data_IF_812944490722
#
_entry.id   IF_812944490722
#
_cell.length_a   1.000
_cell.length_b   1.000
_cell.length_c   1.000
_cell.angle_alpha   90.00
_cell.angle_beta   90.00
_cell.angle_gamma   90.00
#
_symmetry.space_group_name_H-M   'P 1'
#
loop_
_entity.id
_entity.type
_entity.pdbx_description
1 polymer ?
#
# COMPACT_ATOMS: atom_id res chain seq x y z
N UNK A 1 -3.50 18.10 -10.85
CA UNK A 1 -3.24 18.25 -9.56
C UNK A 1 -4.20 16.70 -8.44
N UNK A 2 -3.22 16.13 -8.08
CA UNK A 2 -3.37 14.69 -6.55
C UNK A 2 -4.02 15.89 -5.53
N UNK A 3 -5.01 15.63 -4.55
CA UNK A 3 -4.52 15.88 -3.30
C UNK A 3 -5.48 14.76 -2.51
N UNK A 4 -4.70 14.50 -1.28
CA UNK A 4 -5.21 13.49 0.20
C UNK A 4 -4.95 14.34 0.76
N UNK A 5 -5.84 13.83 1.98
CA UNK A 5 -5.89 14.62 3.34
C UNK A 5 -5.69 13.54 4.39
N UNK A 6 -5.07 13.83 5.55
CA UNK A 6 -5.02 12.84 6.59
C UNK A 6 -4.84 13.60 7.62
N UNK A 7 -5.80 13.03 8.80
CA UNK A 7 -6.23 13.76 10.14
C UNK A 7 -5.20 13.46 10.91
N UNK A 8 -4.65 13.76 12.03
CA UNK A 8 -4.14 13.46 12.96
C UNK A 8 -5.34 12.72 14.38
N UNK A 9 -5.25 11.72 14.74
CA UNK A 9 -6.15 11.04 15.55
C UNK A 9 -5.82 9.90 16.44
N UNK A 10 -6.63 9.46 17.74
CA UNK A 10 -6.19 8.28 18.45
C UNK A 10 -6.98 6.86 17.39
N UNK A 11 -6.40 6.17 17.31
CA UNK A 11 -7.32 4.81 16.96
C UNK A 11 -7.68 4.33 18.33
N UNK A 12 -8.68 4.04 19.16
CA UNK A 12 -8.95 3.81 19.72
C UNK A 12 -8.88 2.33 20.02
N UNK A 13 -9.28 1.40 18.94
CA UNK A 13 -8.64 0.08 18.12
C UNK A 13 -7.59 -0.59 19.09
N UNK A 14 -6.75 -0.30 18.40
CA UNK A 14 -5.24 -0.10 18.46
C UNK A 14 -4.84 0.42 19.18
N UNK A 15 -5.19 1.37 20.11
CA UNK A 15 -4.15 2.06 21.21
C UNK A 15 -3.27 3.22 20.64
N UNK A 16 -3.16 3.10 19.82
CA UNK A 16 -2.14 4.30 18.85
C UNK A 16 -2.35 5.63 18.56
N UNK A 17 -2.23 6.76 18.30
CA UNK A 17 -2.04 7.79 17.43
C UNK A 17 -1.38 7.89 16.07
N UNK A 18 -1.69 8.53 15.19
CA UNK A 18 -1.09 8.92 14.32
C UNK A 18 -1.80 9.11 12.97
N UNK A 19 -1.72 9.29 11.46
CA UNK A 19 -2.11 9.79 10.56
C UNK A 19 -3.40 9.05 10.04
N UNK A 20 -4.65 9.64 9.74
CA UNK A 20 -5.62 8.47 9.29
C UNK A 20 -6.48 9.26 8.09
N UNK A 21 -6.41 8.71 7.00
CA UNK A 21 -7.19 8.94 5.56
C UNK A 21 -8.31 9.75 5.80
N UNK A 22 -8.68 10.74 5.44
CA UNK A 22 -10.10 11.70 5.51
C UNK A 22 -11.19 10.82 4.51
N UNK A 23 -10.29 10.14 3.47
CA UNK A 23 -11.46 9.05 2.56
C UNK A 23 -11.48 8.12 3.35
N UNK A 24 -10.70 6.98 4.61
CA UNK A 24 -11.31 6.24 4.73
C UNK A 24 -11.24 6.19 6.39
N UNK A 25 -12.18 6.90 7.15
CA UNK A 25 -11.71 7.19 8.31
C UNK A 25 -12.04 5.96 9.46
N UNK A 26 -12.09 4.85 9.17
CA UNK A 26 -11.79 3.26 9.84
C UNK A 26 -10.87 2.99 9.65
N UNK A 27 -9.56 3.75 9.00
CA UNK A 27 -8.41 3.07 9.18
C UNK A 27 -7.59 2.97 10.36
N UNK A 28 -6.27 2.09 10.60
CA UNK A 28 -5.75 2.12 11.56
C UNK A 28 -4.49 3.05 11.68
N UNK A 29 -4.59 4.02 12.86
CA UNK A 29 -3.86 5.30 13.13
C UNK A 29 -2.64 5.04 13.26
N UNK A 30 -1.95 3.96 13.02
CA UNK A 30 -0.94 3.96 13.22
C UNK A 30 0.41 4.34 11.85
N UNK A 31 -0.35 5.15 10.76
CA UNK A 31 0.10 5.48 10.00
C UNK A 31 1.31 6.76 10.13
N UNK A 32 2.68 6.03 9.65
CA UNK A 32 3.85 7.08 10.19
C UNK A 32 4.24 7.38 8.95
N UNK A 33 5.24 8.16 8.47
CA UNK A 33 5.44 8.88 7.01
C UNK A 33 5.72 7.74 6.18
N UNK A 34 6.07 6.33 6.11
CA UNK A 34 5.90 5.43 5.33
C UNK A 34 4.51 4.72 4.69
N UNK A 35 3.70 5.07 5.90
CA UNK A 35 1.83 4.48 5.02
C UNK A 35 1.40 5.71 4.51
N UNK A 36 1.99 6.98 5.02
CA UNK A 36 1.25 8.27 4.03
C UNK A 36 1.55 8.00 2.91
N UNK A 37 2.92 7.61 2.37
CA UNK A 37 4.00 7.89 1.26
C UNK A 37 2.92 6.82 0.68
N UNK A 38 2.99 5.50 1.43
CA UNK A 38 2.22 4.19 0.58
C UNK A 38 0.52 4.32 0.09
N UNK A 39 -0.41 5.13 0.47
CA UNK A 39 -1.44 5.84 0.87
C UNK A 39 -1.94 6.62 -0.47
N UNK A 40 -0.76 7.50 -0.60
CA UNK A 40 -0.97 8.93 -1.21
C UNK A 40 -0.17 8.34 -3.36
N UNK A 41 1.13 7.52 -3.12
CA UNK A 41 1.61 7.11 -4.11
C UNK A 41 0.95 5.87 -4.84
N UNK A 42 0.92 4.69 -4.20
CA UNK A 42 0.31 3.88 -4.76
C UNK A 42 -1.18 3.31 -4.59
N UNK A 43 -1.94 3.54 -3.92
CA UNK A 43 -3.37 3.61 -3.93
C UNK A 43 -3.95 4.63 -4.84
N UNK A 44 -4.54 3.98 -5.36
CA UNK A 44 -5.07 4.37 -7.04
C UNK A 44 -6.54 5.68 -6.40
N UNK A 45 -7.04 4.81 -5.35
CA UNK A 45 -8.40 5.12 -4.55
C UNK A 45 -8.24 4.86 -3.21
N UNK A 46 -8.45 5.78 -2.47
CA UNK A 46 -8.14 5.78 -1.09
C UNK A 46 -9.44 5.36 -0.25
N UNK A 47 -10.69 5.26 -0.97
CA UNK A 47 -11.98 5.07 -0.88
C UNK A 47 -12.12 2.97 -0.99
N UNK A 48 -11.25 2.67 -1.98
CA UNK A 48 -11.46 1.45 -2.25
C UNK A 48 -10.73 0.14 -1.07
N UNK A 49 -10.77 0.29 -0.01
CA UNK A 49 -10.14 -0.51 0.84
C UNK A 49 -10.16 -1.91 0.71
N UNK A 50 -10.79 -2.42 -0.48
CA UNK A 50 -10.61 -3.61 -1.04
C UNK A 50 -9.14 -4.62 -1.50
N UNK A 51 -9.72 -5.65 -1.08
CA UNK A 51 -8.30 -6.33 -1.37
C UNK A 51 -7.59 -6.73 -2.38
N UNK A 52 -8.54 -6.51 -3.53
CA UNK A 52 -7.87 -6.10 -4.84
C UNK A 52 -7.48 -4.51 -5.57
N UNK A 53 -7.89 -3.28 -4.17
CA UNK A 53 -7.16 -2.50 -4.22
C UNK A 53 -5.87 -2.65 -3.69
N UNK A 54 -5.75 -3.05 -2.48
CA UNK A 54 -4.46 -3.51 -2.09
C UNK A 54 -3.47 -4.34 -3.33
N UNK A 55 -3.63 -5.32 -3.89
CA UNK A 55 -3.29 -6.11 -4.98
C UNK A 55 -2.49 -5.24 -5.94
N UNK A 56 -3.26 -4.38 -6.23
CA UNK A 56 -2.87 -3.03 -7.33
C UNK A 56 -1.98 -2.17 -6.45
N UNK A 57 -2.30 -1.89 -4.95
CA UNK A 57 -0.86 -1.09 -5.08
C UNK A 57 -0.02 -2.11 -4.72
N UNK A 58 0.78 -3.11 -4.35
CA UNK A 58 1.61 -3.96 -4.59
C UNK A 58 1.88 -3.37 -6.21
N UNK A 59 1.14 -3.61 -7.22
CA UNK A 59 1.32 -3.09 -8.67
C UNK A 59 2.70 -2.14 -8.45
N UNK A 60 2.25 -0.79 -7.95
CA UNK A 60 2.55 0.53 -7.76
C UNK A 60 3.70 0.51 -7.44
N UNK A 61 3.54 -0.26 -5.98
CA UNK A 61 5.43 -0.70 -5.18
C UNK A 61 6.06 -0.86 -6.11
N UNK A 62 5.78 -2.12 -7.32
CA UNK A 62 6.84 -2.87 -7.41
C UNK A 62 7.44 -1.59 -8.80
N UNK A 63 5.96 -0.69 -9.05
CA UNK A 63 6.77 0.24 -10.34
C UNK A 63 7.84 1.58 -9.44
N UNK A 64 7.53 2.22 -8.45
CA UNK A 64 8.25 3.06 -7.82
C UNK A 64 9.36 2.56 -6.78
N UNK A 65 9.22 1.23 -6.38
CA UNK A 65 10.13 1.40 -5.34
C UNK A 65 10.87 -0.49 -5.55
N UNK A 66 10.25 -1.48 -6.30
CA UNK A 66 10.87 -2.65 -6.52
C UNK A 66 12.18 -2.64 -8.15
N UNK A 67 11.44 -2.02 -9.14
CA UNK A 67 12.24 -1.80 -9.96
C UNK A 67 13.47 -1.20 -9.99
N UNK A 68 13.16 0.14 -9.34
CA UNK A 68 14.02 0.96 -9.29
C UNK A 68 15.44 0.84 -8.19
N UNK A 69 14.99 -0.11 -7.01
CA UNK A 69 16.22 -0.59 -6.26
C UNK A 69 15.93 -0.10 -5.19
N UNK A 70 15.13 1.09 -5.13
CA UNK A 70 14.83 1.61 -3.58
C UNK A 70 13.92 1.03 -2.47
N UNK A 71 13.62 -0.35 -2.50
CA UNK A 71 13.00 -1.13 -1.73
C UNK A 71 13.82 -1.73 -0.95
N UNK A 72 15.23 -2.11 -2.03
CA UNK A 72 16.06 -2.76 -1.18
C UNK A 72 17.25 -2.23 -0.55
N UNK A 73 17.53 -1.20 -0.70
CA UNK A 73 18.12 0.35 -0.56
C UNK A 73 17.37 0.19 1.03
N UNK A 74 16.52 0.10 1.84
CA UNK A 74 15.82 0.61 2.82
C UNK A 74 15.09 -0.92 3.67
N UNK A 75 16.13 -2.15 3.26
CA UNK A 75 15.76 -3.41 3.99
C UNK A 75 17.56 -3.29 4.42
N UNK A 76 17.70 -3.45 5.68
CA UNK A 76 18.90 -3.69 6.37
C UNK A 76 19.26 -5.18 6.08
N UNK A 77 18.42 -6.29 5.60
CA UNK A 77 18.91 -7.38 5.35
C UNK A 77 19.08 -7.84 4.08
N UNK A 78 19.33 -6.56 3.25
CA UNK A 78 19.51 -6.76 1.37
C UNK A 78 18.61 -7.68 0.86
N UNK A 79 17.36 -7.82 1.61
CA UNK A 79 16.48 -8.98 0.90
C UNK A 79 15.75 -8.22 -0.27
N UNK A 80 16.07 -9.40 -1.81
CA UNK A 80 15.21 -8.74 -3.13
C UNK A 80 13.89 -8.17 -2.60
N UNK A 81 13.35 -7.49 -3.35
CA UNK A 81 12.33 -7.08 -3.57
C UNK A 81 11.30 -7.81 -3.66
N UNK A 82 11.04 -8.80 -4.38
CA UNK A 82 10.16 -10.10 -4.60
C UNK A 82 10.35 -10.69 -3.21
N UNK A 83 11.12 -10.85 -2.82
CA UNK A 83 10.60 -11.57 -1.32
C UNK A 83 10.08 -10.57 -0.34
N UNK A 84 10.40 -9.28 -0.15
CA UNK A 84 9.54 -8.43 0.78
C UNK A 84 8.33 -8.27 0.82
N UNK A 85 7.92 -8.19 -1.08
CA UNK A 85 6.57 -7.78 -1.26
C UNK A 85 6.06 -9.15 -1.28
N UNK A 86 6.29 -10.11 -1.59
CA UNK A 86 5.81 -11.58 -1.70
C UNK A 86 4.77 -12.21 0.17
N UNK A 87 6.35 -11.80 0.92
CA UNK A 87 5.32 -11.86 2.29
C UNK A 87 4.69 -10.87 2.75
N UNK A 88 4.66 -9.73 2.36
CA UNK A 88 3.82 -8.79 3.00
C UNK A 88 2.25 -9.33 2.38
N UNK A 89 2.30 -9.52 1.04
CA UNK A 89 0.99 -9.64 0.23
C UNK A 89 0.20 -10.74 1.08
N UNK A 90 1.38 -12.17 1.29
CA UNK A 90 1.02 -12.88 2.07
C UNK A 90 -0.01 -12.95 3.04
N UNK A 91 0.21 -11.99 3.78
CA UNK A 91 -0.49 -11.54 5.41
C UNK A 91 -2.00 -11.44 4.28
N UNK A 92 -1.97 -10.52 3.72
CA UNK A 92 -3.12 -9.99 3.40
C UNK A 92 -4.16 -11.21 2.64
N UNK A 93 -3.43 -11.86 1.84
CA UNK A 93 -4.35 -13.84 1.72
C UNK A 93 -4.55 -13.94 2.88
N UNK A 94 -3.72 -14.45 3.51
CA UNK A 94 -4.02 -14.57 5.19
C UNK A 94 -5.51 -14.29 5.33
N UNK A 95 -5.29 -13.24 5.64
CA UNK A 95 -6.59 -12.68 6.17
C UNK A 95 -7.81 -13.05 5.05
N UNK A 96 -7.82 -12.17 3.97
CA UNK A 96 -8.74 -12.67 2.84
C UNK A 96 -9.40 -14.15 3.27
N UNK A 97 -8.20 -15.32 3.37
CA UNK A 97 -8.94 -16.76 4.12
C UNK A 97 -9.57 -16.82 5.12
N UNK A 98 -8.92 -16.16 6.00
CA UNK A 98 -9.26 -16.63 7.20
C UNK A 98 -10.97 -15.94 7.75
N UNK A 99 -11.10 -14.88 6.01
CA UNK A 99 -12.47 -13.99 6.75
C UNK A 99 -13.35 -14.81 5.82
N UNK A 100 -12.74 -15.80 5.29
CA UNK A 100 -14.05 -16.91 4.60
C UNK A 100 -14.14 -16.06 3.37
N UNK A 101 -13.18 -15.27 2.87
CA UNK A 101 -13.72 -14.52 1.20
C UNK A 101 -12.96 -15.03 0.62
N UNK A 102 -13.45 -16.37 0.04
CA UNK A 102 -12.72 -17.11 -1.51
C UNK A 102 -12.52 -16.70 -2.38
N UNK A 103 -14.04 -15.72 -2.80
CA UNK A 103 -14.19 -15.33 -4.06
C UNK A 103 -12.83 -14.07 -4.39
N UNK A 104 -12.14 -14.63 -5.83
CA UNK A 104 -11.10 -14.21 -5.99
C UNK A 104 -11.29 -13.62 -7.64
N UNK A 105 -11.53 -12.82 -7.69
CA UNK A 105 -12.08 -11.97 -9.07
C UNK A 105 -11.19 -11.69 -10.24
N UNK A 106 -10.68 -12.90 -11.39
CA UNK A 106 -9.41 -12.57 -12.06
C UNK A 106 -9.81 -11.39 -13.18
N UNK A 107 -8.99 -10.17 -12.97
CA UNK A 107 -9.30 -9.25 -13.81
C UNK A 107 -8.54 -9.50 -15.19
N UNK A 108 -9.24 -9.18 -16.41
CA UNK A 108 -9.10 -9.17 -17.37
C UNK A 108 -8.02 -7.76 -17.48
N UNK A 109 -6.32 -7.59 -17.27
CA UNK A 109 -5.49 -7.46 -17.31
C UNK A 109 -4.34 -7.63 -18.55
N UNK A 110 -4.51 -7.03 -19.83
CA UNK A 110 -3.61 -6.86 -20.54
C UNK A 110 -2.00 -6.82 -20.37
N UNK A 111 -1.27 -7.80 -21.67
CA UNK A 111 -0.24 -8.35 -22.06
C UNK A 111 0.86 -8.49 -20.94
N UNK A 112 2.25 -8.61 -20.60
CA UNK A 112 3.32 -8.70 -19.82
C UNK A 112 3.81 -7.20 -19.68
N UNK A 113 3.97 -6.95 -18.75
CA UNK A 113 4.94 -5.72 -18.31
C UNK A 113 5.93 -5.55 -19.19
N UNK A 114 6.49 -4.25 -19.76
CA UNK A 114 7.27 -4.39 -21.11
C UNK A 114 9.31 -4.57 -20.31
N UNK A 115 9.22 -4.10 -18.68
CA UNK A 115 10.53 -4.41 -18.24
C UNK A 115 10.62 -5.96 -18.09
N UNK A 116 12.31 -6.57 -18.14
CA UNK A 116 11.81 -8.00 -17.98
C UNK A 116 12.45 -8.21 -16.77
N UNK A 117 13.20 -6.87 -15.91
CA UNK A 117 13.40 -6.95 -14.57
C UNK A 117 11.99 -6.91 -13.58
N UNK A 118 11.39 -6.15 -14.06
CA UNK A 118 9.84 -5.58 -13.16
C UNK A 118 9.08 -7.19 -13.43
N UNK A 119 8.92 -8.10 -14.75
CA UNK A 119 8.62 -9.24 -14.71
C UNK A 119 9.45 -10.24 -13.71
N UNK A 120 10.35 -10.46 -13.98
CA UNK A 120 10.82 -11.10 -12.44
C UNK A 120 10.60 -10.87 -10.89
N UNK A 121 10.74 -9.40 -10.92
CA UNK A 121 10.50 -9.50 -9.54
C UNK A 121 9.52 -9.94 -9.13
N UNK A 122 8.07 -9.12 -10.15
CA UNK A 122 6.86 -9.71 -10.00
C UNK A 122 6.45 -11.12 -9.70
N UNK A 123 7.15 -12.24 -10.45
CA UNK A 123 7.00 -13.87 -10.59
C UNK A 123 7.63 -14.16 -9.24
N UNK A 124 8.60 -13.66 -8.85
CA UNK A 124 9.60 -13.48 -7.06
C UNK A 124 8.58 -13.49 -6.11
N UNK A 125 7.32 -11.99 -6.19
CA UNK A 125 6.80 -12.09 -5.71
C UNK A 125 5.55 -12.43 -5.48
N UNK A 126 5.07 -13.26 -6.28
CA UNK A 126 3.56 -13.88 -6.66
C UNK A 126 4.15 -15.44 -5.77
N UNK A 127 5.52 -15.67 -6.48
CA UNK A 127 5.75 -17.16 -5.98
C UNK A 127 6.20 -17.25 -4.70
N UNK A 128 7.05 -15.96 -3.94
CA UNK A 128 6.60 -15.62 -2.03
C UNK A 128 5.24 -16.00 -1.59
N UNK A 129 4.38 -15.21 -1.89
CA UNK A 129 3.35 -14.89 -1.42
C UNK A 129 2.58 -15.92 -1.11
N UNK A 130 2.19 -17.09 -2.57
CA UNK A 130 1.58 -18.35 -2.36
C UNK A 130 2.49 -19.11 -1.70
N UNK A 131 3.78 -19.62 -1.51
CA UNK A 131 4.56 -19.99 -0.94
C UNK A 131 4.51 -19.86 0.59
N UNK A 132 4.72 -18.57 1.35
CA UNK A 132 3.98 -17.97 2.60
C UNK A 132 2.76 -18.44 2.95
N UNK A 133 1.80 -18.17 2.12
CA UNK A 133 0.44 -18.44 2.08
C UNK A 133 0.54 -20.26 2.70
N UNK A 134 0.98 -20.79 2.24
CA UNK A 134 0.71 -22.02 2.17
C UNK A 134 1.58 -23.13 3.51
N UNK A 135 2.52 -22.10 4.30
CA UNK A 135 3.20 -22.51 5.76
C UNK A 135 2.49 -21.81 6.58
N UNK A 136 2.03 -20.68 6.09
CA UNK A 136 1.57 -20.07 7.31
C UNK A 136 -0.05 -19.95 7.74
N UNK A 137 -1.20 -20.23 6.69
CA UNK A 137 -2.22 -20.50 6.84
C UNK A 137 -2.40 -21.83 7.35
N UNK A 138 -3.19 -21.83 8.65
CA UNK A 138 -3.93 -23.18 9.32
C UNK A 138 -4.93 -23.77 8.38
N UNK A 139 -4.47 -24.89 7.74
CA UNK A 139 -5.59 -25.28 6.95
C UNK A 139 -6.44 -26.65 7.94
N UNK A 140 -7.40 -27.14 8.35
CA UNK A 140 -8.21 -28.46 8.38
C UNK A 140 -8.22 -29.39 7.03
N UNK A 141 -8.06 -30.37 7.38
CA UNK A 141 -8.26 -31.21 6.27
C UNK A 141 -9.45 -31.31 5.45
N UNK A 142 -10.53 -30.91 6.29
CA UNK A 142 -11.91 -30.43 5.28
C UNK A 142 -12.44 -29.16 4.76
N UNK A 143 -11.12 -28.43 4.65
CA UNK A 143 -10.72 -27.09 4.32
C UNK A 143 -9.89 -27.28 2.88
N UNK A 144 -9.02 -28.42 2.60
CA UNK A 144 -7.99 -28.79 1.97
C UNK A 144 -8.01 -28.21 0.20
N UNK A 145 -9.21 -28.60 0.05
CA UNK A 145 -9.85 -28.45 -1.28
C UNK A 145 -10.19 -26.73 -1.32
N UNK A 146 -10.70 -26.29 -0.87
CA UNK A 146 -11.32 -24.91 -0.72
C UNK A 146 -9.85 -23.82 -0.93
N UNK A 147 -9.08 -24.12 0.08
CA UNK A 147 -7.83 -23.52 0.59
C UNK A 147 -6.79 -23.72 -1.10
N UNK A 148 -6.87 -24.83 -1.59
CA UNK A 148 -6.45 -25.47 -2.92
C UNK A 148 -7.15 -24.30 -3.96
N UNK A 149 -8.01 -24.47 -4.19
CA UNK A 149 -8.85 -23.68 -5.03
C UNK A 149 -8.84 -22.38 -4.81
N UNK A 150 -8.24 -21.56 -3.90
CA UNK A 150 -8.40 -19.98 -3.60
C UNK A 150 -6.68 -19.84 -3.98
N UNK A 151 -6.04 -20.81 -3.62
CA UNK A 151 -4.34 -20.31 -3.74
C UNK A 151 -4.36 -20.37 -5.32
N UNK A 152 -4.78 -20.80 -6.03
CA UNK A 152 -4.70 -20.84 -7.36
C UNK A 152 -5.53 -20.07 -8.26
N UNK A 153 -6.31 -19.66 -7.66
CA UNK A 153 -7.35 -18.06 -8.10
C UNK A 153 -6.31 -16.75 -7.77
N UNK A 154 -5.24 -17.13 -6.19
CA UNK A 154 -4.73 -15.95 -6.13
C UNK A 154 -3.41 -16.25 -7.59
N UNK A 155 -2.87 -17.57 -7.36
CA UNK A 155 -1.64 -17.80 -8.31
C UNK A 155 -2.03 -16.51 -9.60
N UNK A 156 -3.28 -16.51 -10.16
CA UNK A 156 -4.02 -16.51 -11.62
C UNK A 156 -4.00 -14.74 -11.38
N UNK A 157 -4.73 -14.79 -10.09
CA UNK A 157 -4.96 -12.82 -10.10
C UNK A 157 -4.08 -12.18 -9.92
N UNK A 158 -3.36 -12.28 -8.73
CA UNK A 158 -2.21 -11.54 -8.09
C UNK A 158 -1.22 -10.71 -9.70
N UNK A 159 -0.51 -11.62 -11.02
CA UNK A 159 0.03 -11.16 -11.51
C UNK A 159 -0.42 -9.89 -12.37
N UNK A 160 -1.85 -10.30 -12.44
CA UNK A 160 -2.56 -9.42 -13.47
C UNK A 160 -3.11 -8.21 -12.89
N UNK A 161 -3.26 -8.34 -10.96
CA UNK A 161 -3.81 -7.04 -10.59
C UNK A 161 -2.57 -6.04 -10.25
N UNK A 162 -2.03 -6.96 -10.34
CA UNK A 162 -0.17 -6.11 -10.03
C UNK A 162 0.07 -5.19 -11.26
N UNK A 163 -0.15 -5.65 -12.59
CA UNK A 163 0.20 -5.42 -13.80
C UNK A 163 -0.61 -4.24 -14.36
N UNK A 164 -1.98 -3.85 -13.46
CA UNK A 164 -2.71 -2.90 -13.19
C UNK A 164 -2.17 -2.11 -12.85
N UNK A 165 -1.63 -2.16 -11.43
CA UNK A 165 -1.46 -0.88 -10.59
C UNK A 165 -0.20 -0.27 -10.73
N UNK A 166 0.95 -1.26 -11.49
CA UNK A 166 2.09 -0.90 -12.27
C UNK A 166 1.97 0.17 -13.43
N UNK A 167 0.89 -0.22 -14.11
CA UNK A 167 0.36 0.62 -15.09
C UNK A 167 -0.03 2.26 -14.82
N UNK A 168 -1.06 1.91 -13.80
CA UNK A 168 -2.02 3.12 -13.28
C UNK A 168 -0.94 3.99 -12.77
N UNK A 169 0.41 3.65 -11.77
CA UNK A 169 0.91 4.86 -11.36
C UNK A 169 1.77 5.53 -12.54
N UNK A 170 2.36 4.65 -13.09
CA UNK A 170 2.96 5.06 -14.58
C UNK A 170 1.63 6.47 -15.39
N UNK A 171 0.83 6.02 -15.37
CA UNK A 171 0.05 6.85 -16.20
C UNK A 171 -0.67 8.13 -15.20
N UNK A 172 -0.95 7.99 -14.01
CA UNK A 172 -1.25 8.90 -13.12
C UNK A 172 0.17 9.98 -12.55
N UNK A 173 1.11 9.29 -12.76
CA UNK A 173 1.99 10.62 -12.76
C UNK A 173 3.06 10.79 -14.10
N UNK A 174 2.69 10.27 -14.86
CA UNK A 174 3.16 10.38 -16.46
C UNK A 174 4.98 10.08 -16.20
N UNK A 175 5.37 9.69 -15.18
CA UNK A 175 6.74 9.67 -14.96
C UNK A 175 7.06 8.14 -14.91
N UNK A 176 8.70 8.05 -14.80
CA UNK A 176 8.94 6.84 -14.66
C UNK A 176 9.05 6.13 -13.38
N UNK A 177 9.28 4.93 -12.57
CA UNK A 177 9.34 4.34 -11.50
C UNK A 177 10.26 5.62 -10.43
N UNK A 178 11.71 6.16 -11.40
CA UNK A 178 12.28 6.68 -10.35
C UNK A 178 11.77 8.22 -9.91
N UNK A 179 11.04 8.53 -10.54
CA UNK A 179 10.74 9.85 -10.28
C UNK A 179 9.45 9.88 -9.12
N UNK A 180 8.49 8.54 -9.06
CA UNK A 180 7.67 8.46 -8.32
C UNK A 180 8.51 7.66 -6.71
N UNK A 181 9.40 7.29 -7.21
CA UNK A 181 10.76 6.63 -5.85
C UNK A 181 10.93 8.01 -5.24
N UNK A 182 11.71 8.89 -6.17
CA UNK A 182 11.84 10.33 -5.51
C UNK A 182 11.36 10.83 -4.39
N UNK A 183 9.91 10.91 -5.10
CA UNK A 183 8.29 11.74 -4.33
C UNK A 183 8.25 10.75 -3.12
N UNK A 184 8.53 9.58 -3.12
CA UNK A 184 8.44 8.56 -2.09
C UNK A 184 8.84 8.90 -0.62
N UNK A 185 10.61 9.26 -0.98
CA UNK A 185 12.02 9.63 -0.54
C UNK A 185 11.33 10.78 0.40
N UNK A 186 10.59 12.17 -0.18
CA UNK A 186 10.51 13.18 -0.10
C UNK A 186 9.25 13.43 0.74
N UNK A 187 8.25 12.40 1.01
CA UNK A 187 7.18 12.12 1.86
C UNK A 187 7.62 11.25 2.90
N UNK A 188 8.61 10.14 2.99
CA UNK A 188 9.09 9.53 4.00
C UNK A 188 9.57 10.09 4.81
N UNK A 189 10.47 11.28 4.57
CA UNK A 189 11.45 12.16 5.37
C UNK A 189 11.07 13.73 5.41
N UNK A 190 9.88 13.74 4.93
CA UNK A 190 9.09 14.81 5.88
C UNK A 190 8.86 15.02 6.98
N UNK A 191 9.72 15.76 7.82
CA UNK A 191 9.87 16.14 9.57
C UNK A 191 8.55 16.44 9.53
N UNK A 192 7.25 17.47 9.54
CA UNK A 192 6.31 17.51 9.77
C UNK A 192 5.19 16.42 9.83
N UNK A 193 5.12 15.43 9.28
CA UNK A 193 4.71 13.84 9.15
C UNK A 193 4.97 12.92 10.25
N UNK A 194 6.39 12.61 10.38
CA UNK A 194 7.02 12.90 11.61
C UNK A 194 6.90 12.91 12.64
N UNK A 195 6.24 14.34 13.23
CA UNK A 195 6.30 14.96 13.85
C UNK A 195 5.00 14.53 14.95
N UNK A 196 5.57 13.85 16.09
CA UNK A 196 4.03 13.37 17.09
C UNK A 196 2.72 15.14 17.67
N UNK A 197 2.13 15.28 17.27
CA UNK A 197 0.95 15.87 17.82
C UNK A 197 0.20 15.27 19.81
N UNK A 198 0.61 16.47 20.19
CA UNK A 198 -0.42 16.14 21.58
C UNK A 198 -1.47 16.18 21.19
N UNK A 199 -2.08 15.27 22.16
CA UNK A 199 -3.79 14.45 21.86
C UNK A 199 -4.95 15.80 21.52
N UNK A 200 -4.03 16.98 22.34
CA UNK A 200 -4.98 18.09 22.34
C UNK A 200 -5.04 18.91 21.37
N UNK A 201 -3.81 18.30 20.81
CA UNK A 201 -3.42 19.13 19.12
C UNK A 201 -4.28 18.57 17.97
N UNK A 202 -5.31 19.02 17.65
CA UNK A 202 -5.53 18.18 15.98
C UNK A 202 -4.97 18.68 14.96
N UNK A 203 -3.86 17.62 14.38
CA UNK A 203 -3.77 18.09 13.09
C UNK A 203 -4.69 17.82 12.04
N UNK A 204 -3.84 18.12 10.38
CA UNK A 204 -4.51 17.82 9.43
C UNK A 204 -3.55 17.90 8.30
N UNK A 205 -3.15 17.02 7.89
CA UNK A 205 -1.70 17.04 6.98
C UNK A 205 -2.77 16.88 5.33
N UNK A 206 -2.05 17.51 4.30
CA UNK A 206 -2.53 18.08 3.27
C UNK A 206 -1.49 17.74 2.29
N UNK A 207 -1.29 16.39 1.15
CA UNK A 207 -0.53 16.07 0.13
C UNK A 207 -1.37 16.71 -1.11
N UNK A 208 -0.63 16.93 -1.89
CA UNK A 208 -0.90 17.97 -2.95
C UNK A 208 0.51 17.55 -4.15
N UNK A 209 0.07 16.56 -5.00
CA UNK A 209 1.25 16.23 -5.99
C UNK A 209 0.61 16.78 -7.51
N UNK A 210 1.47 17.35 -8.33
CA UNK A 210 0.99 17.98 -9.33
C UNK A 210 1.76 16.76 -10.13
N UNK A 211 1.09 15.83 -11.04
CA UNK A 211 1.43 14.47 -11.66
C UNK A 211 2.56 14.93 -12.83
N UNK A 212 2.43 16.08 -13.18
CA UNK A 212 3.21 15.81 -14.79
C UNK A 212 4.45 16.28 -14.33
N UNK A 213 4.61 17.50 -12.68
CA UNK A 213 5.57 17.77 -13.00
C UNK A 213 6.56 17.28 -11.86
N UNK A 214 6.24 16.20 -10.95
CA UNK A 214 6.47 15.64 -9.39
C UNK A 214 6.63 16.79 -8.56
N UNK A 215 6.01 17.44 -8.49
CA UNK A 215 6.00 18.79 -7.75
C UNK A 215 5.09 18.29 -6.56
N UNK A 216 5.96 18.14 -5.57
CA UNK A 216 5.08 18.03 -4.05
C UNK A 216 4.76 18.76 -3.70
N UNK A 217 3.53 19.52 -2.65
CA UNK A 217 3.47 20.24 -1.79
C UNK A 217 3.04 19.39 -0.32
N UNK A 218 3.15 19.97 0.93
CA UNK A 218 3.16 19.34 2.31
C UNK A 218 2.71 20.49 2.58
N UNK A 219 1.49 20.18 3.83
CA UNK A 219 1.32 21.15 4.40
C UNK A 219 0.88 20.80 5.97
N UNK A 220 0.63 21.36 6.93
CA UNK A 220 0.56 20.71 8.24
C UNK A 220 -0.51 22.33 8.43
N UNK A 221 -1.73 21.87 9.23
CA UNK A 221 -2.47 22.54 9.32
C UNK A 221 -3.23 22.05 10.99
N UNK A 222 -2.43 23.12 11.96
CA UNK A 222 -3.38 22.82 13.49
C UNK A 222 -4.29 23.54 13.16
N UNK A 223 -5.46 22.71 14.51
CA UNK A 223 -6.66 23.53 14.91
C UNK A 223 -6.46 22.97 15.79
N UNK A 224 -7.42 24.09 16.60
CA UNK A 224 -8.25 24.04 18.06
C UNK A 224 -10.05 23.32 17.76
N UNK A 225 -10.17 21.96 18.74
CA UNK A 225 -11.01 21.18 18.55
C UNK A 225 -12.47 22.06 19.03
N UNK A 226 -13.11 22.96 18.30
CA UNK A 226 -14.26 23.88 18.60
C UNK A 226 -15.58 23.26 19.34
N UNK A 227 -14.99 22.16 19.78
CA UNK A 227 -15.67 20.70 21.44
C UNK A 227 -14.77 20.65 22.39
N UNK A 228 -13.59 21.43 22.30
CA UNK A 228 -12.74 21.09 23.53
C UNK A 228 -12.90 22.02 24.84
N UNK A 229 -14.50 22.99 24.74
CA UNK A 229 -15.00 23.78 25.44
C UNK A 229 -16.54 23.13 26.28
N UNK A 230 -16.69 22.17 26.76
CA UNK A 230 -17.34 21.34 26.86
C UNK A 230 -17.41 20.28 28.27
N UNK A 231 -16.59 21.08 29.41
CA UNK A 231 -16.76 20.52 30.71
C UNK A 231 -17.42 21.38 31.74
#
# INVERSE_FOLDING_TARGET
MIEVVFNYDHDEEHGVDGWIPEAQPDFNANINAFGVAHDVLDHHDLRDGSHEGEMRAFGAMLCSRGETGHMANQDMLNRQPGWLMGSALASILSEKWDSGQLDVVIPNAGQRLLGEEAEAILDETVRTAIKSLRQESQCEEDEEDDFESFVVACQEALPRYMRIGYRQVQRRFRADGFGVAALFDEIVNDKRIAAHYEPEERARLVIKIEPRSLRLDIDVQLYEDPYAHGT
#
